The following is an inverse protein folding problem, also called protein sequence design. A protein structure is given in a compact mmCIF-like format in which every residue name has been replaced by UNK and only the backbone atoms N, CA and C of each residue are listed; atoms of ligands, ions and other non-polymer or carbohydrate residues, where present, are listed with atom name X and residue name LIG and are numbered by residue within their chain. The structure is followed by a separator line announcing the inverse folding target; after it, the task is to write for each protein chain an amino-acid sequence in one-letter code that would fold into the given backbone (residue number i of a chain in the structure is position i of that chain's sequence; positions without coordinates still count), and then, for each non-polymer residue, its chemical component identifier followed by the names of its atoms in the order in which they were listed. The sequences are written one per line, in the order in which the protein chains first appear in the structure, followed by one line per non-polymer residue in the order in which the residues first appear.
data_IF_436194730998
#
_entry.id   IF_436194730998
#
_cell.length_a   1.000
_cell.length_b   1.000
_cell.length_c   1.000
_cell.angle_alpha   90.00
_cell.angle_beta   90.00
_cell.angle_gamma   90.00
#
_symmetry.space_group_name_H-M   'P 1'
#
loop_
_entity.id
_entity.type
_entity.pdbx_description
1 polymer ?
#
# COMPACT_ATOMS: atom_id res chain seq x y z
N UNK A 1 9.80 -14.88 -1.56
CA UNK A 1 9.81 -14.99 -0.11
C UNK A 1 9.21 -13.34 -0.24
N UNK A 2 8.10 -12.56 0.29
CA UNK A 2 8.16 -11.73 -0.88
C UNK A 2 6.38 -10.90 -0.42
N UNK A 3 6.00 -9.79 -0.31
CA UNK A 3 4.87 -9.31 -0.40
C UNK A 3 5.14 -7.36 -0.49
N UNK A 4 3.96 -7.16 -0.45
CA UNK A 4 3.57 -5.91 -2.20
C UNK A 4 3.12 -4.63 -1.25
N UNK A 5 3.22 -3.47 -1.98
CA UNK A 5 2.65 -2.14 -1.95
C UNK A 5 2.50 -0.93 -2.80
N UNK A 6 1.68 -0.27 -2.67
CA UNK A 6 1.32 0.64 -3.69
C UNK A 6 2.13 1.81 -3.96
N UNK A 7 1.39 2.84 -4.26
CA UNK A 7 1.79 4.26 -4.15
C UNK A 7 1.45 5.90 -3.83
N UNK A 8 0.83 6.33 -2.66
CA UNK A 8 1.14 7.93 -2.86
C UNK A 8 2.86 8.35 -2.81
N UNK A 9 3.18 9.35 -4.19
CA UNK A 9 4.18 10.09 -3.99
C UNK A 9 5.95 9.72 -4.68
N UNK A 10 6.27 9.53 -5.69
CA UNK A 10 7.42 9.45 -6.35
C UNK A 10 7.85 11.11 -5.83
N UNK A 11 9.10 11.80 -6.03
CA UNK A 11 9.10 13.01 -5.64
C UNK A 11 9.68 13.90 -6.94
N UNK A 12 8.93 15.06 -6.96
CA UNK A 12 9.72 16.01 -7.93
C UNK A 12 10.92 16.70 -7.34
N UNK A 13 11.77 17.46 -8.25
CA UNK A 13 12.68 18.48 -7.43
C UNK A 13 12.51 19.99 -7.76
N UNK A 14 12.88 20.88 -7.56
CA UNK A 14 12.78 22.33 -7.93
C UNK A 14 11.69 22.74 -8.76
N UNK A 15 10.13 23.03 -8.43
CA UNK A 15 9.66 24.73 -8.42
C UNK A 15 10.16 25.08 -7.40
N UNK A 16 10.36 26.39 -7.16
CA UNK A 16 10.48 27.21 -6.12
C UNK A 16 10.97 29.00 -6.06
N UNK A 17 9.56 29.22 -6.28
CA UNK A 17 9.14 30.66 -6.20
C UNK A 17 8.96 31.05 -4.89
N UNK A 18 9.46 32.26 -4.36
CA UNK A 18 9.59 32.28 -2.68
C UNK A 18 8.41 32.97 -2.16
N UNK A 19 7.19 32.71 -2.13
CA UNK A 19 6.15 32.97 -1.29
C UNK A 19 5.23 32.13 -0.56
N UNK A 20 3.85 32.74 0.17
CA UNK A 20 4.08 31.61 1.23
C UNK A 20 2.46 30.78 0.46
N UNK A 21 2.42 29.60 -0.52
CA UNK A 21 1.59 29.15 -1.09
C UNK A 21 1.96 27.58 -1.66
N UNK A 22 2.69 27.15 -1.15
CA UNK A 22 3.37 25.51 -1.54
C UNK A 22 2.53 24.71 -1.91
N UNK A 23 1.54 24.84 -2.96
CA UNK A 23 1.04 23.79 -3.71
C UNK A 23 2.05 23.20 -4.40
N UNK A 24 2.32 21.51 -4.08
CA UNK A 24 3.17 20.71 -4.92
C UNK A 24 2.01 19.43 -5.99
N UNK A 25 2.81 19.52 -6.90
CA UNK A 25 2.21 18.46 -7.95
C UNK A 25 3.35 17.27 -7.85
N UNK A 26 2.73 16.03 -7.32
CA UNK A 26 3.02 14.68 -7.71
C UNK A 26 2.71 13.65 -8.73
N UNK A 27 3.38 12.75 -9.10
CA UNK A 27 2.86 11.58 -9.91
C UNK A 27 1.92 10.46 -8.83
N UNK A 28 0.84 10.08 -9.30
CA UNK A 28 -0.09 9.27 -8.71
C UNK A 28 -0.65 8.54 -9.80
N UNK A 29 -1.41 7.20 -8.92
CA UNK A 29 -1.91 6.23 -9.49
C UNK A 29 -2.30 4.89 -8.27
N UNK A 30 -3.32 4.49 -8.89
CA UNK A 30 -3.65 3.08 -7.38
C UNK A 30 -3.17 1.91 -8.32
N UNK A 31 -2.74 0.85 -7.55
CA UNK A 31 -1.54 0.00 -8.03
C UNK A 31 -2.16 -1.91 -7.72
N UNK A 32 -1.23 -2.51 -8.31
CA UNK A 32 -1.22 -3.64 -7.80
C UNK A 32 0.08 -4.57 -8.05
N UNK A 33 0.56 -4.78 -7.37
CA UNK A 33 2.17 -5.68 -7.41
C UNK A 33 2.73 -7.26 -6.97
N UNK A 34 3.76 -7.21 -6.82
CA UNK A 34 3.91 -8.71 -7.23
C UNK A 34 5.36 -8.64 -6.41
N UNK A 35 6.04 -9.04 -5.06
CA UNK A 35 7.12 -9.19 -4.79
C UNK A 35 7.78 -10.64 -5.02
N UNK A 36 8.81 -10.91 -5.62
CA UNK A 36 10.34 -11.95 -5.73
C UNK A 36 11.12 -12.25 -4.56
N UNK A 37 11.96 -13.02 -4.32
CA UNK A 37 13.19 -12.79 -3.98
C UNK A 37 14.41 -12.90 -5.53
N UNK A 38 15.37 -11.92 -5.41
CA UNK A 38 16.70 -11.97 -6.38
C UNK A 38 16.30 -11.10 -7.60
N UNK A 39 16.55 -9.87 -7.61
CA UNK A 39 16.28 -8.14 -7.07
C UNK A 39 16.96 -6.84 -7.54
N UNK A 40 17.61 -5.59 -7.68
CA UNK A 40 17.81 -4.11 -6.55
C UNK A 40 16.55 -3.37 -6.42
N UNK A 41 16.49 -2.28 -5.38
CA UNK A 41 15.33 -1.68 -4.44
C UNK A 41 14.75 -0.61 -5.02
N UNK A 42 13.26 -0.48 -4.44
CA UNK A 42 12.61 0.70 -3.85
C UNK A 42 11.27 1.87 -4.01
N UNK A 43 9.91 1.08 -4.64
CA UNK A 43 8.95 2.06 -4.62
C UNK A 43 7.62 2.12 -3.82
N UNK A 44 6.89 3.08 -2.55
CA UNK A 44 6.68 2.38 -1.48
C UNK A 44 7.05 1.27 -1.02
N UNK A 45 7.26 0.41 -1.65
CA UNK A 45 8.66 -0.82 -2.04
C UNK A 45 9.94 -0.08 -1.61
N UNK A 46 10.56 0.96 -1.31
CA UNK A 46 11.17 1.28 -0.24
C UNK A 46 11.47 0.83 0.76
N UNK A 47 9.96 1.03 1.80
CA UNK A 47 9.79 1.12 3.04
C UNK A 47 10.04 -0.81 3.13
N UNK A 48 9.62 -1.30 2.24
CA UNK A 48 9.75 -3.22 2.49
C UNK A 48 11.37 -3.65 2.19
N UNK A 49 12.00 -2.46 0.99
CA UNK A 49 13.22 -2.86 0.29
C UNK A 49 14.41 -2.26 1.10
N UNK A 50 14.51 -1.30 1.12
CA UNK A 50 15.42 -0.08 2.86
C UNK A 50 15.30 -1.04 3.71
N UNK A 51 14.06 -1.56 4.03
CA UNK A 51 13.98 -2.78 5.03
C UNK A 51 14.80 -4.15 5.51
N UNK A 52 14.87 -4.45 3.83
CA UNK A 52 15.79 -5.67 3.52
C UNK A 52 17.38 -5.61 3.56
N UNK A 53 17.68 -4.47 3.23
CA UNK A 53 18.60 -3.98 2.53
C UNK A 53 19.54 -4.98 1.39
N UNK A 54 18.59 -5.46 1.10
CA UNK A 54 19.41 -6.90 -0.13
C UNK A 54 19.98 -5.78 -1.42
N UNK A 55 21.27 -6.53 -1.54
CA UNK A 55 21.86 -5.91 -3.11
C UNK A 55 20.50 -6.13 -4.15
N UNK A 56 19.43 -6.57 -4.45
CA UNK A 56 18.60 -6.58 -5.20
C UNK A 56 17.16 -6.55 -4.28
N UNK A 57 16.08 -5.94 -5.48
CA UNK A 57 14.81 -5.78 -6.39
C UNK A 57 13.28 -6.87 -5.73
N UNK A 58 13.32 -6.25 -4.49
CA UNK A 58 12.14 -7.56 -3.80
C UNK A 58 10.93 -7.23 -4.77
N UNK A 59 11.26 -6.09 -5.02
CA UNK A 59 9.29 -5.91 -5.95
C UNK A 59 9.43 -5.86 -7.20
N UNK A 60 7.60 -6.32 -7.51
CA UNK A 60 7.65 -6.17 -9.18
C UNK A 60 6.19 -4.72 -8.66
N UNK A 61 5.99 -4.37 -9.94
CA UNK A 61 4.95 -3.10 -9.64
C UNK A 61 3.81 -2.98 -10.98
N UNK A 62 3.04 -3.21 -11.12
CA UNK A 62 1.68 -3.50 -12.29
C UNK A 62 1.15 -2.26 -12.24
N UNK A 63 1.08 -1.55 -13.71
CA UNK A 63 0.67 0.12 -13.59
C UNK A 63 -0.03 0.74 -14.80
N UNK A 64 -0.22 1.76 -15.08
CA UNK A 64 -0.81 2.38 -16.14
C UNK A 64 -0.10 3.82 -16.15
N UNK A 65 0.59 4.18 -16.96
CA UNK A 65 1.12 5.50 -17.19
C UNK A 65 0.73 6.09 -18.92
N UNK A 66 1.36 8.05 -18.67
CA UNK A 66 0.76 8.33 -20.21
C UNK A 66 2.88 8.10 -20.84
N UNK A 67 2.54 7.87 -22.42
CA UNK A 67 4.45 7.96 -22.86
C UNK A 67 4.59 9.65 -22.44
N UNK A 68 4.75 10.15 -21.34
CA UNK A 68 5.41 11.34 -21.24
C UNK A 68 6.41 11.58 -20.25
N UNK A 69 6.64 13.33 -19.84
CA UNK A 69 8.01 13.15 -19.10
C UNK A 69 7.63 12.78 -17.85
N UNK A 70 6.63 12.92 -17.18
CA UNK A 70 5.92 12.32 -15.52
C UNK A 70 5.69 11.01 -15.68
N UNK A 71 5.54 10.22 -17.03
CA UNK A 71 5.61 8.74 -17.04
C UNK A 71 7.07 8.10 -17.09
N UNK A 72 8.19 8.61 -17.78
CA UNK A 72 9.51 8.54 -17.68
C UNK A 72 10.24 9.15 -16.09
N UNK A 73 9.75 9.89 -15.68
CA UNK A 73 9.85 10.52 -13.57
C UNK A 73 9.41 9.12 -13.55
N UNK A 74 8.13 8.21 -13.61
CA UNK A 74 8.17 7.83 -13.02
C UNK A 74 8.81 6.15 -12.98
N UNK A 75 9.40 5.77 -14.09
CA UNK A 75 9.83 4.73 -14.49
C UNK A 75 11.20 4.87 -13.68
N UNK A 76 12.38 5.94 -14.12
CA UNK A 76 13.15 6.24 -13.33
C UNK A 76 13.21 6.54 -11.81
N UNK A 77 12.14 7.00 -11.27
CA UNK A 77 11.79 6.90 -9.85
C UNK A 77 11.50 5.62 -9.37
N UNK A 78 10.96 4.16 -10.50
CA UNK A 78 11.28 3.12 -9.78
C UNK A 78 12.20 2.36 -10.59
N UNK A 79 13.50 2.97 -10.72
CA UNK A 79 14.61 2.56 -11.35
C UNK A 79 16.06 2.93 -10.18
N UNK A 80 16.10 4.35 -9.96
CA UNK A 80 16.97 4.51 -9.02
C UNK A 80 16.23 4.20 -7.61
N UNK A 81 15.32 3.95 -7.67
CA UNK A 81 14.29 3.15 -6.55
C UNK A 81 13.90 2.11 -7.10
N UNK A 82 14.81 1.23 -8.32
CA UNK A 82 14.39 -0.18 -8.99
C UNK A 82 13.55 -1.02 -8.13
N UNK A 83 12.18 -1.19 -9.03
CA UNK A 83 11.23 -2.31 -9.25
C UNK A 83 11.22 -3.04 -10.10
N UNK A 84 10.81 -4.06 -10.18
CA UNK A 84 10.60 -4.92 -11.20
C UNK A 84 9.21 -3.98 -11.94
N UNK A 85 9.17 -2.73 -12.07
CA UNK A 85 7.60 -1.86 -12.48
C UNK A 85 7.68 -2.43 -14.45
N UNK A 86 6.58 -2.61 -14.30
CA UNK A 86 5.63 -2.61 -15.40
C UNK A 86 4.48 -2.19 -15.69
N UNK A 87 4.94 -0.91 -16.30
CA UNK A 87 3.80 -0.63 -17.04
C UNK A 87 2.96 -0.61 -17.89
N UNK A 88 1.63 -0.89 -18.53
CA UNK A 88 1.03 -0.65 -19.54
C UNK A 88 1.09 1.24 -19.84
N UNK A 89 2.00 1.71 -20.69
CA UNK A 89 2.08 2.44 -21.33
C UNK A 89 1.28 2.81 -22.67
N UNK A 90 0.78 4.14 -22.49
CA UNK A 90 -0.55 4.21 -23.76
C UNK A 90 0.00 6.06 -23.79
N UNK A 91 -0.89 6.35 -24.98
CA UNK A 91 -0.64 7.77 -25.26
C UNK A 91 -1.94 8.27 -25.54
N UNK A 92 -3.38 8.12 -24.96
CA UNK A 92 -4.70 8.49 -25.05
C UNK A 92 -4.64 9.25 -23.94
N UNK A 93 -4.19 8.79 -22.04
CA UNK A 93 -4.46 9.88 -20.74
C UNK A 93 -2.79 10.63 -20.48
N UNK A 94 -2.42 11.68 -19.67
CA UNK A 94 -1.46 12.16 -19.51
C UNK A 94 -1.28 10.93 -18.18
N UNK A 95 0.39 10.68 -17.68
CA UNK A 95 0.25 10.39 -16.46
C UNK A 95 -0.21 11.01 -15.21
N UNK A 96 -0.87 10.48 -14.25
CA UNK A 96 -1.77 10.58 -13.45
C UNK A 96 -0.89 11.24 -12.55
N UNK A 97 -1.54 12.23 -11.84
CA UNK A 97 -0.96 12.92 -10.72
C UNK A 97 -1.80 13.07 -9.35
N UNK A 98 -0.93 13.68 -8.43
CA UNK A 98 -1.59 13.99 -6.96
C UNK A 98 -1.11 15.43 -6.94
N UNK A 99 -2.11 17.57 -6.31
CA UNK A 99 -1.49 17.77 -5.57
C UNK A 99 -1.34 17.44 -4.46
N UNK A 100 -0.59 17.93 -3.44
CA UNK A 100 -0.47 18.13 -2.25
C UNK A 100 -0.32 19.55 -1.87
N UNK A 101 -1.74 19.96 -1.86
CA UNK A 101 -1.66 21.01 -0.56
C UNK A 101 -1.33 21.20 0.89
N UNK A 102 -0.36 21.98 1.29
CA UNK A 102 0.68 22.14 2.18
C UNK A 102 0.29 23.29 2.78
N UNK A 103 -0.60 23.76 4.28
CA UNK A 103 -1.41 24.27 5.01
C UNK A 103 -0.52 24.33 6.66
N UNK A 104 0.42 24.85 6.86
CA UNK A 104 0.97 24.30 8.48
C UNK A 104 1.42 22.85 8.56
N UNK A 105 0.68 21.77 9.03
CA UNK A 105 0.55 20.58 9.37
C UNK A 105 -0.48 19.76 8.77
N UNK A 106 -1.46 21.45 8.04
CA UNK A 106 -2.49 19.94 7.41
C UNK A 106 -1.91 19.86 5.92
N UNK A 107 -2.84 18.56 5.38
CA UNK A 107 -2.31 17.98 3.63
C UNK A 107 -3.56 17.80 3.33
N UNK A 108 -3.59 18.51 2.35
CA UNK A 108 -4.97 17.77 1.44
C UNK A 108 -4.36 17.30 0.04
N UNK A 109 -5.12 16.25 -0.25
CA UNK A 109 -4.58 15.66 -1.27
C UNK A 109 -5.35 15.66 -2.64
N UNK A 110 -5.31 16.17 -3.74
CA UNK A 110 -6.31 16.13 -4.80
C UNK A 110 -5.44 15.23 -5.91
N UNK A 111 -6.21 14.25 -6.40
CA UNK A 111 -5.91 13.52 -7.29
C UNK A 111 -6.09 13.18 -8.13
N UNK A 112 -5.54 13.35 -9.46
CA UNK A 112 -6.19 13.50 -11.10
C UNK A 112 -5.05 11.77 -11.42
N UNK A 113 -6.28 10.99 -11.21
CA UNK A 113 -5.59 9.96 -11.91
C UNK A 113 -5.36 9.69 -13.48
N UNK A 114 -6.26 10.10 -14.44
CA UNK A 114 -6.00 10.27 -15.63
C UNK A 114 -5.29 8.92 -16.43
N UNK A 115 -3.96 8.64 -16.81
CA UNK A 115 -3.57 7.49 -17.41
C UNK A 115 -3.79 6.21 -16.40
N UNK A 116 -3.88 6.64 -15.14
CA UNK A 116 -4.29 5.61 -14.02
C UNK A 116 -5.50 4.81 -14.27
N UNK A 117 -6.52 5.26 -14.69
CA UNK A 117 -7.78 4.76 -14.87
C UNK A 117 -8.02 4.03 -16.18
N UNK A 118 -6.87 4.17 -16.67
CA UNK A 118 -6.71 3.33 -18.19
C UNK A 118 -6.08 1.66 -17.96
N UNK A 119 -5.75 1.49 -16.66
CA UNK A 119 -5.21 0.21 -16.42
C UNK A 119 -6.28 -1.04 -17.46
N UNK A 120 -5.61 -2.06 -18.11
CA UNK A 120 -6.21 -3.08 -18.99
C UNK A 120 -5.75 -4.20 -18.96
N UNK A 121 -6.50 -5.30 -18.22
CA UNK A 121 -6.51 -6.68 -17.76
C UNK A 121 -5.64 -7.33 -19.27
N UNK A 122 -6.68 -7.27 -19.77
CA UNK A 122 -6.27 -8.07 -21.48
C UNK A 122 -5.53 -7.63 -21.94
N UNK A 123 -4.75 -5.88 -22.19
CA UNK A 123 -3.76 -5.73 -22.39
C UNK A 123 -2.43 -5.61 -21.38
N UNK A 124 -2.04 -6.50 -20.29
CA UNK A 124 -0.96 -5.79 -19.19
C UNK A 124 -1.24 -7.49 -18.44
N UNK A 125 -1.69 -7.23 -17.56
CA UNK A 125 -2.31 -8.93 -16.66
C UNK A 125 -2.13 -10.16 -17.25
N UNK A 126 -3.07 -9.80 -18.73
CA UNK A 126 -3.04 -11.18 -19.18
C UNK A 126 -2.03 -11.54 -19.98
N UNK A 127 -1.29 -10.95 -20.13
CA UNK A 127 0.19 -11.17 -21.10
C UNK A 127 1.17 -12.50 -20.21
N UNK A 128 1.62 -13.07 -20.94
CA UNK A 128 2.30 -14.11 -20.32
C UNK A 128 3.37 -13.89 -19.57
N UNK A 129 3.98 -13.12 -20.18
CA UNK A 129 5.40 -12.45 -20.19
C UNK A 129 5.40 -11.33 -18.27
N UNK A 130 3.80 -10.99 -17.93
CA UNK A 130 3.50 -10.28 -16.89
C UNK A 130 3.28 -11.81 -15.86
N UNK A 131 2.35 -12.34 -16.61
CA UNK A 131 1.58 -12.83 -15.72
C UNK A 131 2.83 -14.06 -14.68
N UNK A 132 3.65 -14.63 -15.72
CA UNK A 132 4.86 -15.35 -14.56
C UNK A 132 5.44 -14.68 -13.42
N UNK A 133 5.06 -13.86 -13.55
CA UNK A 133 5.81 -12.51 -12.69
C UNK A 133 5.03 -12.69 -11.49
N UNK A 134 3.26 -12.76 -11.74
CA UNK A 134 2.44 -13.11 -10.42
C UNK A 134 2.50 -14.66 -10.11
N UNK A 135 2.81 -15.24 -10.95
CA UNK A 135 2.66 -16.74 -10.64
C UNK A 135 4.31 -17.28 -9.51
N UNK A 136 5.17 -16.47 -9.82
CA UNK A 136 6.48 -16.26 -9.10
C UNK A 136 6.69 -15.75 -7.87
N UNK A 137 5.70 -14.64 -7.09
CA UNK A 137 5.43 -14.52 -6.26
C UNK A 137 4.67 -15.33 -4.88
N UNK A 138 4.46 -15.23 -3.19
CA UNK A 138 4.48 -15.71 -2.22
C UNK A 138 3.25 -15.07 -1.61
N UNK A 139 3.14 -13.56 -1.35
CA UNK A 139 2.72 -12.98 -1.19
C UNK A 139 1.77 -11.21 -2.24
N UNK A 140 0.84 -11.28 -2.22
CA UNK A 140 0.46 -9.90 -3.27
C UNK A 140 0.09 -8.87 -2.03
N UNK A 141 -0.70 -8.06 -2.80
CA UNK A 141 -1.22 -6.48 -1.98
C UNK A 141 -1.44 -5.79 -3.31
N UNK A 142 -3.01 -5.29 -2.76
CA UNK A 142 -3.56 -3.86 -3.64
C UNK A 142 -4.67 -2.93 -2.44
N UNK A 143 -4.21 -1.82 -2.83
CA UNK A 143 -4.89 -0.74 -2.45
C UNK A 143 -6.17 -0.93 -2.69
N UNK A 144 -7.41 -0.61 -2.14
CA UNK A 144 -8.70 -0.71 -2.44
C UNK A 144 -8.80 0.34 -3.15
N UNK A 145 -7.94 1.64 -3.56
CA UNK A 145 -8.03 2.65 -4.60
C UNK A 145 -8.20 2.02 -6.19
N UNK A 146 -7.38 0.73 -5.97
CA UNK A 146 -7.23 -0.18 -7.44
C UNK A 146 -9.10 -0.66 -7.89
N UNK A 147 -9.74 -0.79 -6.87
CA UNK A 147 -11.12 -1.13 -6.94
C UNK A 147 -11.58 0.00 -8.06
N UNK A 148 -11.13 1.36 -8.13
CA UNK A 148 -12.31 2.17 -8.71
C UNK A 148 -11.17 2.32 -10.29
N UNK A 149 -10.44 1.19 -10.37
CA UNK A 149 -9.79 0.70 -11.97
C UNK A 149 -10.00 -0.41 -12.23
N UNK A 150 -9.55 -1.54 -12.16
CA UNK A 150 -9.80 -2.64 -12.99
C UNK A 150 -9.95 -3.60 -11.46
N UNK A 151 -11.20 -3.77 -10.52
CA UNK A 151 -11.69 -5.27 -9.65
C UNK A 151 -11.49 -6.11 -10.27
N UNK A 152 -11.52 -6.59 -11.60
CA UNK A 152 -11.51 -7.78 -12.49
C UNK A 152 -9.62 -8.68 -12.48
N UNK A 153 -8.67 -7.08 -12.82
CA UNK A 153 -7.46 -7.60 -12.06
C UNK A 153 -7.44 -8.02 -10.89
N UNK A 154 -8.07 -7.20 -9.77
CA UNK A 154 -7.81 -7.79 -8.31
C UNK A 154 -8.12 -8.98 -8.23
N UNK A 155 -9.52 -9.52 -8.47
CA UNK A 155 -10.18 -10.58 -8.35
C UNK A 155 -9.65 -11.86 -8.59
N UNK A 156 -8.60 -11.60 -10.20
CA UNK A 156 -7.89 -12.24 -10.85
C UNK A 156 -6.84 -13.08 -9.76
N UNK A 157 -5.83 -12.13 -9.75
CA UNK A 157 -4.74 -12.32 -8.84
C UNK A 157 -5.10 -12.61 -7.07
N UNK A 158 -6.42 -12.35 -6.25
CA UNK A 158 -6.96 -12.83 -5.37
C UNK A 158 -7.11 -14.27 -5.22
N UNK A 159 -8.11 -14.84 -6.41
CA UNK A 159 -8.25 -16.30 -6.85
C UNK A 159 -6.86 -17.45 -6.95
N UNK A 160 -5.92 -16.34 -7.65
CA UNK A 160 -4.64 -16.82 -8.08
C UNK A 160 -3.80 -17.79 -6.55
N UNK A 161 -4.16 -16.46 -5.54
CA UNK A 161 -3.15 -16.49 -4.60
C UNK A 161 -4.00 -17.79 -3.63
N UNK A 162 -5.52 -17.17 -3.47
CA UNK A 162 -5.92 -18.17 -2.69
C UNK A 162 -6.40 -20.01 -3.26
N UNK A 163 -6.04 -20.10 -4.34
CA UNK A 163 -5.97 -21.15 -5.07
C UNK A 163 -4.70 -22.16 -4.45
N UNK A 164 -2.92 -21.38 -5.06
CA UNK A 164 -2.32 -21.45 -4.52
C UNK A 164 -1.73 -21.61 -3.09
N UNK A 165 -2.26 -21.11 -2.27
CA UNK A 165 -2.22 -21.27 -0.94
C UNK A 165 -1.43 -19.73 -0.40
N UNK A 166 -0.96 -18.88 -1.50
CA UNK A 166 -0.14 -18.24 -1.51
C UNK A 166 -1.13 -16.72 -0.46
N UNK A 167 -0.20 -15.99 -0.10
CA UNK A 167 -1.07 -14.38 1.30
C UNK A 167 -1.18 -13.77 0.09
N UNK A 168 -2.57 -13.04 0.08
CA UNK A 168 -3.19 -11.75 -0.69
C UNK A 168 -4.02 -10.87 0.57
N UNK A 169 -3.16 -9.74 0.73
CA UNK A 169 -3.24 -8.90 1.66
C UNK A 169 -3.69 -7.62 0.89
N UNK A 170 -4.39 -6.47 1.18
CA UNK A 170 -5.71 -5.93 0.22
C UNK A 170 -5.23 -4.12 1.71
N UNK A 171 -5.73 -3.13 1.68
CA UNK A 171 -6.06 -2.06 2.61
C UNK A 171 -7.57 -1.10 1.80
N UNK A 172 -7.90 -0.97 2.93
CA UNK A 172 -9.22 -0.36 3.07
C UNK A 172 -9.03 1.28 2.02
N UNK A 173 -7.79 2.15 2.37
CA UNK A 173 -7.17 3.06 1.68
C UNK A 173 -7.89 4.50 1.57
N UNK A 174 -9.01 4.66 1.65
CA UNK A 174 -9.74 5.97 2.20
C UNK A 174 -11.03 5.26 2.65
N UNK A 175 -12.10 6.69 3.14
CA UNK A 175 -13.32 6.31 3.74
C UNK A 175 -14.20 5.68 2.63
N UNK A 176 -14.13 6.60 1.25
CA UNK A 176 -14.90 6.39 -0.12
C UNK A 176 -14.76 4.83 -0.83
N UNK A 177 -13.87 4.31 -0.54
CA UNK A 177 -13.94 3.14 -1.21
C UNK A 177 -14.98 1.74 -0.33
N UNK A 178 -15.06 2.05 1.10
CA UNK A 178 -16.00 1.26 1.99
C UNK A 178 -17.34 2.07 1.27
N UNK A 179 -17.31 3.28 1.06
CA UNK A 179 -18.81 3.87 0.84
C UNK A 179 -19.26 3.50 -0.35
N UNK A 180 -18.55 4.03 -1.58
CA UNK A 180 -18.83 4.02 -2.92
C UNK A 180 -18.18 2.72 -3.70
N UNK A 181 -17.18 2.02 -3.64
CA UNK A 181 -17.04 0.62 -3.92
C UNK A 181 -16.95 -0.22 -2.97
N UNK A 182 -18.57 -0.30 -2.11
CA UNK A 182 -18.32 -1.55 -1.35
C UNK A 182 -18.69 -2.99 -2.09
N UNK A 183 -19.36 -3.28 -3.14
CA UNK A 183 -19.49 -4.05 -3.97
C UNK A 183 -18.16 -4.76 -4.76
N UNK A 184 -17.28 -4.18 -5.05
CA UNK A 184 -16.30 -4.71 -5.83
C UNK A 184 -15.21 -5.32 -4.41
N UNK A 185 -15.24 -4.30 -3.25
CA UNK A 185 -14.61 -4.48 -2.11
C UNK A 185 -15.38 -5.87 -1.91
N UNK A 186 -16.41 -6.23 -1.17
CA UNK A 186 -17.00 -7.01 -0.72
C UNK A 186 -16.98 -8.46 -1.42
N UNK A 187 -16.70 -8.25 -3.26
CA UNK A 187 -16.16 -9.60 -4.01
C UNK A 187 -14.74 -9.92 -3.77
N UNK A 188 -13.66 -8.74 -3.56
CA UNK A 188 -12.72 -9.26 -3.21
C UNK A 188 -12.20 -9.73 -1.84
N UNK A 189 -13.12 -9.31 -0.56
CA UNK A 189 -12.57 -9.56 0.25
C UNK A 189 -12.52 -11.53 1.05
N UNK A 190 -13.55 -11.87 0.18
CA UNK A 190 -13.45 -14.25 0.73
C UNK A 190 -11.99 -14.48 0.32
N UNK A 191 -11.01 -13.68 -0.19
CA UNK A 191 -9.74 -14.05 -0.75
C UNK A 191 -8.86 -13.43 0.41
N UNK A 192 -9.05 -12.29 0.65
CA UNK A 192 -7.81 -11.78 1.62
C UNK A 192 -7.61 -11.98 2.63
N UNK A 193 -6.39 -12.60 2.77
CA UNK A 193 -5.81 -13.19 4.25
C UNK A 193 -5.58 -11.94 5.08
N UNK A 194 -5.02 -11.04 4.98
CA UNK A 194 -4.66 -9.69 5.58
C UNK A 194 -5.15 -8.61 4.82
N UNK A 195 -5.38 -7.61 5.65
CA UNK A 195 -6.55 -6.53 6.04
C UNK A 195 -6.05 -5.17 6.18
N UNK A 196 -5.35 -4.10 5.64
CA UNK A 196 -4.93 -2.93 6.20
C UNK A 196 -5.91 -1.93 6.69
N UNK A 197 -5.74 -1.02 7.34
CA UNK A 197 -6.38 -0.02 7.59
C UNK A 197 -6.25 1.44 8.35
N UNK A 198 -6.58 2.20 8.21
CA UNK A 198 -6.71 3.18 9.62
C UNK A 198 -7.95 3.33 10.18
N UNK A 199 -8.19 3.92 11.61
CA UNK A 199 -9.16 3.93 12.11
C UNK A 199 -10.59 4.44 11.73
N UNK A 200 -10.44 5.31 10.84
CA UNK A 200 -11.15 6.41 10.03
C UNK A 200 -12.21 5.44 8.98
N UNK A 201 -11.06 4.38 8.43
CA UNK A 201 -11.57 3.85 7.44
C UNK A 201 -12.01 2.89 7.90
N UNK A 202 -11.32 1.85 8.82
CA UNK A 202 -12.18 0.86 9.89
C UNK A 202 -13.67 0.97 10.43
N UNK A 203 -13.87 1.90 11.17
CA UNK A 203 -15.15 2.91 10.89
C UNK A 203 -15.84 3.13 10.17
N UNK A 204 -15.67 3.40 9.16
CA UNK A 204 -16.45 3.51 7.62
C UNK A 204 -16.72 2.31 7.60
N UNK A 205 -16.18 1.48 7.12
CA UNK A 205 -16.10 0.01 6.42
C UNK A 205 -17.07 -0.20 8.02
N UNK A 206 -16.95 -0.77 8.86
CA UNK A 206 -18.17 -0.70 10.03
C UNK A 206 -19.23 -0.45 9.92
N UNK A 207 -19.59 1.00 9.56
CA UNK A 207 -20.57 1.16 9.34
C UNK A 207 -21.22 1.11 7.87
N UNK A 208 -20.70 0.99 6.46
CA UNK A 208 -21.35 0.30 5.61
C UNK A 208 -21.84 -0.86 5.66
N UNK A 209 -21.03 -2.05 6.49
CA UNK A 209 -21.03 -2.91 6.66
C UNK A 209 -22.43 -3.41 7.72
N UNK A 210 -22.98 -2.22 8.57
CA UNK A 210 -24.13 -2.49 9.49
C UNK A 210 -24.02 -3.43 10.58
N UNK A 211 -21.94 -3.06 10.99
CA UNK A 211 -21.73 -3.39 12.15
C UNK A 211 -22.05 -2.45 13.14
N UNK A 212 -22.88 -2.93 14.38
CA UNK A 212 -23.56 -2.48 15.65
C UNK A 212 -22.26 -1.87 16.76
N UNK A 213 -21.28 -1.23 16.16
CA UNK A 213 -19.93 -0.80 17.15
C UNK A 213 -19.02 -0.04 16.49
N UNK A 214 -18.62 1.06 17.42
CA UNK A 214 -17.44 2.27 17.42
C UNK A 214 -16.35 1.72 17.49
N UNK A 215 -16.41 0.62 18.55
CA UNK A 215 -15.31 0.34 19.31
C UNK A 215 -14.04 -0.68 18.10
N UNK A 216 -12.88 0.01 17.93
CA UNK A 216 -11.95 -0.95 16.86
C UNK A 216 -11.16 -2.72 17.09
N UNK A 217 -11.46 -2.59 18.36
CA UNK A 217 -11.42 -3.97 18.50
C UNK A 217 -12.43 -5.13 17.96
N UNK A 218 -13.71 -4.75 18.15
CA UNK A 218 -15.10 -5.23 17.63
C UNK A 218 -15.21 -5.01 16.28
N UNK A 219 -14.84 -4.06 15.56
CA UNK A 219 -14.64 -3.95 14.58
C UNK A 219 -13.53 -5.22 13.44
N UNK A 220 -12.20 -5.10 14.07
CA UNK A 220 -11.15 -5.88 13.59
C UNK A 220 -12.00 -7.29 13.49
N UNK A 221 -12.54 -7.75 14.90
CA UNK A 221 -12.81 -9.45 14.99
C UNK A 221 -14.19 -9.29 14.13
N UNK A 222 -15.12 -8.68 14.28
CA UNK A 222 -16.51 -8.60 12.83
C UNK A 222 -15.76 -8.77 11.88
N UNK A 223 -14.61 -7.85 11.71
CA UNK A 223 -14.20 -8.33 9.76
C UNK A 223 -13.09 -9.28 9.43
N UNK A 224 -12.28 -9.81 10.65
CA UNK A 224 -11.45 -11.05 10.47
C UNK A 224 -12.66 -12.26 10.40
N UNK A 225 -13.98 -12.34 10.78
CA UNK A 225 -14.96 -13.46 11.07
C UNK A 225 -15.46 -12.99 9.40
N UNK A 226 -15.28 -12.04 8.64
CA UNK A 226 -16.17 -12.03 7.37
C UNK A 226 -15.96 -13.39 6.62
N UNK A 227 -16.87 -13.87 5.95
CA UNK A 227 -17.06 -15.68 4.93
C UNK A 227 -15.67 -15.34 4.35
N UNK A 228 -14.73 -16.50 4.19
CA UNK A 228 -13.17 -16.56 3.48
C UNK A 228 -13.23 -17.60 2.57
N UNK A 229 -12.46 -17.74 1.17
CA UNK A 229 -12.19 -18.77 0.57
C UNK A 229 -10.89 -20.40 1.03
N UNK A 230 -9.88 -19.46 1.13
CA UNK A 230 -8.72 -20.33 1.36
C UNK A 230 -9.08 -20.62 3.04
N UNK A 231 -9.93 -21.42 3.29
CA UNK A 231 -9.45 -21.99 4.85
C UNK A 231 -8.67 -22.66 5.26
N UNK A 232 -7.45 -22.54 4.63
CA UNK A 232 -5.94 -22.91 5.10
C UNK A 232 -4.99 -21.76 6.17
N UNK A 233 -5.93 -20.61 5.88
CA UNK A 233 -5.37 -19.42 6.34
C UNK A 233 -6.68 -18.91 7.27
N UNK A 234 -6.58 -18.39 8.40
CA UNK A 234 -7.18 -17.41 9.22
C UNK A 234 -7.05 -15.79 8.54
N UNK A 235 -7.77 -14.92 8.71
CA UNK A 235 -7.83 -13.66 8.60
C UNK A 235 -7.11 -13.10 9.65
N UNK A 236 -6.24 -12.11 8.73
CA UNK A 236 -5.60 -10.94 9.97
C UNK A 236 -6.51 -9.93 9.83
N UNK A 237 -6.73 -9.06 10.55
CA UNK A 237 -6.65 -7.88 10.47
C UNK A 237 -5.87 -6.60 11.16
N UNK A 238 -5.62 -5.88 10.49
CA UNK A 238 -4.49 -4.66 11.25
C UNK A 238 -5.12 -3.35 10.99
N UNK A 239 -5.26 -2.37 11.68
CA UNK A 239 -5.68 -1.16 12.10
C UNK A 239 -4.66 -0.21 12.82
N UNK A 240 -4.16 0.92 12.45
CA UNK A 240 -3.35 1.56 12.88
C UNK A 240 -3.99 2.86 13.40
N UNK A 241 -3.63 3.58 14.53
CA UNK A 241 -4.98 4.64 15.23
C UNK A 241 -3.79 5.96 14.85
N UNK A 242 -2.84 5.96 13.88
CA UNK A 242 -2.13 7.58 13.92
C UNK A 242 -0.82 7.08 14.97
N UNK A 243 -0.76 7.61 16.28
CA UNK A 243 -0.37 7.67 17.60
C UNK A 243 -0.78 6.51 18.46
N UNK A 244 -1.93 6.06 18.57
CA UNK A 244 -2.57 5.51 19.81
C UNK A 244 -2.33 3.76 19.26
N UNK A 245 -2.52 3.34 20.05
CA UNK A 245 -2.03 1.62 20.00
C UNK A 245 -2.40 0.87 17.95
N UNK A 246 -1.70 -0.38 17.72
CA UNK A 246 -2.27 -0.15 16.45
C UNK A 246 -3.14 -1.78 16.98
N UNK A 247 -4.00 -2.03 16.42
CA UNK A 247 -5.06 -3.25 16.64
C UNK A 247 -4.68 -4.51 15.39
N UNK A 248 -4.52 -5.40 15.99
CA UNK A 248 -4.15 -6.48 14.91
C UNK A 248 -4.62 -7.63 15.57
N UNK A 249 -5.49 -8.72 14.94
CA UNK A 249 -6.04 -10.03 14.97
C UNK A 249 -4.72 -11.31 15.17
N UNK A 250 -4.75 -11.75 16.22
CA UNK A 250 -3.45 -12.58 16.38
C UNK A 250 -4.41 -14.01 16.41
N UNK A 251 -4.61 -15.36 15.89
CA UNK A 251 -5.71 -15.65 15.84
C UNK A 251 -6.54 -15.71 16.44
N UNK A 252 -7.53 -16.34 17.29
CA UNK A 252 -9.11 -15.68 17.45
C UNK A 252 -9.23 -14.77 18.51
N UNK A 253 -7.80 -13.97 18.86
CA UNK A 253 -8.12 -12.98 20.05
C UNK A 253 -7.28 -11.18 19.05
N UNK A 254 -8.06 -10.09 19.25
CA UNK A 254 -7.53 -9.11 19.04
C UNK A 254 -6.61 -8.85 20.56
N UNK A 255 -5.45 -8.10 19.64
CA UNK A 255 -4.20 -7.44 20.45
C UNK A 255 -4.17 -6.22 20.11
N UNK A 256 -3.54 -5.00 21.15
CA UNK A 256 -3.30 -3.78 21.10
C UNK A 256 -1.69 -3.91 20.95
N UNK A 257 -1.37 -3.03 20.04
CA UNK A 257 0.67 -3.31 19.61
C UNK A 257 0.41 -1.39 19.87
N UNK A 258 1.20 -1.01 21.27
CA UNK A 258 1.71 -0.09 21.32
C UNK A 258 2.90 0.54 20.02
N UNK A 259 2.29 1.55 19.72
CA UNK A 259 3.53 2.81 18.86
C UNK A 259 4.49 3.19 19.62
N UNK A 260 6.05 3.00 19.05
CA UNK A 260 6.87 3.64 19.88
C UNK A 260 6.73 5.36 19.77
N UNK A 261 6.57 5.60 21.22
CA UNK A 261 6.61 6.83 21.46
C UNK A 261 7.80 7.93 20.74
N UNK A 262 7.39 9.27 20.11
CA UNK A 262 8.25 10.18 19.12
C UNK A 262 8.23 11.37 20.01
N UNK A 263 9.44 12.05 20.49
CA UNK A 263 9.05 14.06 20.47
C UNK A 263 7.93 14.47 19.30
N UNK A 264 7.07 15.05 19.46
CA UNK A 264 6.30 15.65 18.52
C UNK A 264 6.86 16.76 17.89
N UNK A 265 7.74 17.51 18.30
CA UNK A 265 8.39 18.17 17.75
C UNK A 265 9.80 17.73 16.62
N UNK A 266 9.35 16.47 16.45
CA UNK A 266 10.87 15.87 15.13
C UNK A 266 9.99 15.33 14.33
N UNK A 267 8.46 15.61 14.18
CA UNK A 267 7.23 15.40 13.23
C UNK A 267 7.12 16.35 12.12
N UNK A 268 7.64 16.10 10.53
CA UNK A 268 7.51 17.17 9.99
C UNK A 268 6.35 17.03 8.56
N UNK A 269 6.10 15.12 8.23
CA UNK A 269 4.94 15.00 7.35
C UNK A 269 4.19 13.97 7.45
N UNK A 270 3.57 13.85 7.86
CA UNK A 270 2.57 12.61 8.26
C UNK A 270 1.86 11.73 7.27
N UNK A 271 2.18 12.54 5.91
CA UNK A 271 1.81 12.01 4.63
C UNK A 271 2.75 10.87 4.08
N UNK A 272 1.87 9.60 4.26
CA UNK A 272 2.53 8.56 3.86
C UNK A 272 2.97 7.85 5.26
N UNK A 273 2.49 7.99 6.62
CA UNK A 273 2.79 6.80 7.74
C UNK A 273 2.55 5.80 7.47
N UNK A 274 1.15 5.52 7.17
CA UNK A 274 0.34 4.21 6.63
C UNK A 274 0.94 3.31 5.51
N UNK A 275 1.60 4.14 4.73
CA UNK A 275 2.25 3.51 3.56
C UNK A 275 3.36 2.90 3.57
N UNK A 276 4.34 3.78 4.55
CA UNK A 276 5.54 3.33 5.25
C UNK A 276 5.24 2.09 6.31
N UNK A 277 4.11 2.00 7.32
CA UNK A 277 4.10 1.12 7.96
C UNK A 277 3.50 -0.35 7.67
N UNK A 278 2.94 -0.46 6.04
CA UNK A 278 2.29 -1.56 5.89
C UNK A 278 3.53 -1.77 5.16
N UNK A 279 4.40 -0.80 4.56
CA UNK A 279 5.98 -1.08 4.36
C UNK A 279 7.09 -2.09 4.96
N UNK A 280 7.21 -1.26 6.46
CA UNK A 280 7.59 -2.24 7.74
C UNK A 280 7.21 -3.48 7.31
N UNK A 281 5.72 -3.79 7.63
CA UNK A 281 5.23 -4.67 8.23
C UNK A 281 5.57 -5.67 6.90
N UNK A 282 4.86 -5.71 5.76
CA UNK A 282 5.54 -6.01 4.47
C UNK A 282 6.86 -7.08 4.30
N UNK A 283 7.78 -6.03 4.65
CA UNK A 283 9.33 -6.54 5.21
C UNK A 283 9.67 -7.38 6.12
N UNK A 284 8.67 -7.86 6.52
CA UNK A 284 9.08 -8.79 7.49
C UNK A 284 8.07 -10.60 7.19
N UNK A 285 7.15 -9.87 6.86
CA UNK A 285 6.58 -10.87 6.32
C UNK A 285 7.14 -11.50 5.52
N UNK A 286 7.68 -10.85 4.12
CA UNK A 286 8.74 -11.42 3.19
C UNK A 286 9.84 -12.31 3.76
N UNK A 287 10.06 -12.01 4.96
CA UNK A 287 11.21 -12.92 5.84
C UNK A 287 10.61 -14.20 6.40
N UNK A 288 9.30 -14.20 6.67
CA UNK A 288 8.65 -15.27 7.15
C UNK A 288 8.53 -15.21 8.70
N UNK A 289 9.24 -13.60 8.98
CA UNK A 289 9.07 -13.65 10.84
C UNK A 289 7.52 -13.79 11.19
N UNK A 290 7.49 -13.26 12.35
CA UNK A 290 6.06 -13.56 12.94
C UNK A 290 5.25 -12.01 12.76
N UNK A 291 3.64 -12.38 13.07
CA UNK A 291 3.22 -11.10 12.97
C UNK A 291 3.21 -9.70 13.67
N UNK A 292 3.86 -9.91 15.00
CA UNK A 292 4.13 -9.31 16.31
C UNK A 292 5.44 -8.48 15.23
N UNK A 293 6.71 -9.33 15.34
CA UNK A 293 7.98 -8.23 13.84
C UNK A 293 7.44 -7.80 12.82
N UNK A 294 6.41 -8.42 12.06
CA UNK A 294 5.80 -7.70 11.03
C UNK A 294 5.32 -5.78 11.71
N UNK A 295 4.31 -5.72 12.97
CA UNK A 295 4.09 -4.53 13.31
C UNK A 295 4.99 -4.05 14.09
N UNK A 296 6.05 -4.55 14.52
CA UNK A 296 6.86 -3.71 14.97
C UNK A 296 7.61 -3.08 14.22
N UNK A 297 7.80 -3.47 12.75
CA UNK A 297 8.77 -3.34 11.21
C UNK A 297 8.07 -2.34 10.73
N UNK A 298 6.90 -2.21 10.85
CA UNK A 298 5.91 -1.18 10.54
C UNK A 298 5.98 0.16 11.35
N UNK A 299 5.74 -0.09 12.57
CA UNK A 299 6.19 0.97 12.95
C UNK A 299 7.77 1.69 13.09
N UNK A 300 8.43 0.94 13.55
CA UNK A 300 9.29 1.64 12.88
C UNK A 300 9.69 2.61 11.53
N UNK A 301 9.51 1.44 10.61
CA UNK A 301 9.63 2.35 9.37
C UNK A 301 8.11 3.45 9.61
N UNK A 302 7.33 3.99 9.66
CA UNK A 302 6.26 4.85 9.83
C UNK A 302 7.28 5.77 10.77
N UNK A 303 7.90 5.72 12.18
CA UNK A 303 8.16 6.70 12.72
C UNK A 303 9.57 7.66 12.27
N UNK A 304 10.17 6.60 11.10
CA UNK A 304 11.29 6.87 10.42
C UNK A 304 10.57 7.98 9.48
N UNK A 305 9.61 7.81 8.80
CA UNK A 305 8.97 8.63 7.51
C UNK A 305 8.41 10.02 7.91
N UNK A 306 7.70 10.12 9.17
CA UNK A 306 6.82 11.03 9.67
C UNK A 306 7.88 11.96 10.49
N UNK A 307 9.64 11.50 10.77
CA UNK A 307 10.53 12.87 10.88
C UNK A 307 11.01 13.09 10.03
N UNK A 308 10.53 13.65 8.39
CA UNK A 308 11.05 13.68 7.03
C UNK A 308 10.14 14.71 6.26
N UNK A 309 10.76 14.83 5.41
CA UNK A 309 10.00 15.70 4.04
C UNK A 309 9.44 14.90 3.34
N UNK A 310 7.94 14.43 3.50
CA UNK A 310 7.38 13.22 3.06
C UNK A 310 8.02 11.68 2.40
N UNK A 311 7.94 11.21 2.40
CA UNK A 311 7.92 9.25 1.76
C UNK A 311 9.58 9.57 1.34
N UNK A 312 10.70 9.78 2.35
CA UNK A 312 11.72 9.83 2.23
C UNK A 312 12.36 8.99 3.71
N UNK A 313 13.75 8.65 3.85
CA UNK A 313 14.53 7.64 4.41
C UNK A 313 15.70 7.75 4.40
N UNK A 314 16.20 7.40 5.34
CA UNK A 314 18.04 7.37 5.52
C UNK A 314 18.42 5.75 4.19
N UNK A 315 20.03 6.17 3.90
CA UNK A 315 20.00 5.12 3.01
C UNK A 315 19.79 3.67 3.29
N UNK A 316 19.98 3.55 4.94
CA UNK A 316 19.92 2.19 5.34
C UNK A 316 19.01 2.39 6.73
N UNK A 317 18.26 1.29 6.71
CA UNK A 317 17.09 1.70 8.24
C UNK A 317 18.67 0.93 9.11
N UNK A 318 17.79 1.25 10.45
CA UNK A 318 18.72 1.18 12.28
C UNK A 318 17.58 -0.14 12.97
N UNK A 319 17.09 -0.93 12.33
CA UNK A 319 16.04 -1.64 12.84
C UNK A 319 16.94 -3.27 12.62
N UNK A 320 16.84 -3.59 14.11
CA UNK A 320 17.25 -4.82 15.05
C UNK A 320 16.03 -5.74 14.90
#
# INVERSE_FOLDING_TARGET
MSCVLTTKKMFLDRLSTGETGKMRIWCNSPFMSVIRPRDHLKAQEPFAGWMIQKPHKVATFFGCIGKDHFGEILKKKAEEANVDARYYEQNEEPTGTCAACITGDNRSLVANLAAANCYKKEKHLDLDSNWELVEKAKVYYIAGFFLTVSPESILKVAKHASENNKIFCMNLSAPFISQFFKEPLMKVMPYVDILFGNETEAATFAKELGFETDDIAAIANKTQNLPKENVKRQRVVVFTQGKDDTVATVGDKVTMFPVVDIDQNTIVDTNGAGDAFVGGFLSALVREQSLEECIRAGHYAANVIIQRVGCTFPEKPNFH
#
